data_IF_854107459298
#
_entry.id   IF_854107459298
#
_cell.length_a   1.000
_cell.length_b   1.000
_cell.length_c   1.000
_cell.angle_alpha   90.00
_cell.angle_beta   90.00
_cell.angle_gamma   90.00
#
_symmetry.space_group_name_H-M   'P 1'
#
loop_
_entity.id
_entity.type
_entity.pdbx_description
1 polymer ?
#
# COMPACT_ATOMS: atom_id res chain seq x y z
N UNK A 1 2.93 -19.78 -13.63
CA UNK A 1 2.86 -20.16 -15.40
C UNK A 1 3.93 -18.35 -15.64
N UNK A 2 4.32 -18.88 -16.56
CA UNK A 2 4.72 -17.68 -17.78
C UNK A 2 4.43 -16.83 -17.95
N UNK A 3 4.12 -15.42 -17.48
CA UNK A 3 3.16 -14.37 -18.08
C UNK A 3 3.15 -14.31 -19.72
N UNK A 4 4.05 -14.74 -20.83
CA UNK A 4 4.03 -15.40 -22.29
C UNK A 4 3.00 -15.99 -22.81
N UNK A 5 2.06 -16.66 -21.25
CA UNK A 5 1.67 -18.04 -22.19
C UNK A 5 -0.21 -17.34 -21.69
N UNK A 6 -0.28 -16.26 -21.10
CA UNK A 6 -1.31 -16.08 -20.61
C UNK A 6 -2.65 -15.28 -22.24
N UNK A 7 -3.53 -16.51 -22.26
CA UNK A 7 -4.45 -16.11 -22.91
C UNK A 7 -4.87 -15.29 -23.07
N UNK A 8 -4.83 -14.00 -24.21
CA UNK A 8 -5.55 -13.09 -24.70
C UNK A 8 -6.94 -12.62 -24.65
N UNK A 9 -7.49 -13.85 -25.24
CA UNK A 9 -8.75 -14.02 -25.41
C UNK A 9 -9.52 -14.15 -24.36
N UNK A 10 -9.44 -15.07 -23.03
CA UNK A 10 -9.40 -15.31 -21.45
C UNK A 10 -9.71 -14.09 -21.04
N UNK A 11 -8.96 -13.42 -21.06
CA UNK A 11 -8.48 -11.78 -20.24
C UNK A 11 -9.57 -11.00 -20.95
N UNK A 12 -9.54 -10.65 -21.87
CA UNK A 12 -10.51 -9.75 -22.39
C UNK A 12 -11.97 -10.56 -21.92
N UNK A 13 -12.18 -11.38 -21.91
CA UNK A 13 -13.63 -12.28 -21.39
C UNK A 13 -13.93 -11.62 -19.71
N UNK A 14 -12.83 -12.04 -19.17
CA UNK A 14 -12.38 -11.76 -18.14
C UNK A 14 -12.95 -10.12 -17.28
N UNK A 15 -12.17 -9.49 -17.97
CA UNK A 15 -12.28 -7.93 -18.01
C UNK A 15 -13.45 -7.42 -17.88
N UNK A 16 -14.19 -8.02 -18.62
CA UNK A 16 -15.84 -7.34 -18.69
C UNK A 16 -16.63 -7.52 -17.29
N UNK A 17 -15.71 -8.62 -16.01
CA UNK A 17 -16.47 -8.87 -14.96
C UNK A 17 -15.19 -7.42 -13.65
N UNK A 18 -14.38 -6.59 -14.57
CA UNK A 18 -13.40 -6.05 -14.28
C UNK A 18 -14.14 -4.53 -14.06
N UNK A 19 -13.79 -3.43 -12.49
CA UNK A 19 -14.40 -2.64 -12.64
C UNK A 19 -15.31 -2.08 -11.23
N UNK A 20 -15.00 -0.94 -10.94
CA UNK A 20 -16.08 -0.56 -9.77
C UNK A 20 -16.97 0.32 -10.30
N UNK A 21 -17.14 0.67 -11.50
CA UNK A 21 -18.13 1.64 -12.31
C UNK A 21 -19.59 0.66 -12.33
N UNK A 22 -19.51 -0.93 -11.91
CA UNK A 22 -20.12 -1.97 -12.09
C UNK A 22 -20.81 -2.16 -10.84
N UNK A 23 -20.07 -1.57 -9.37
CA UNK A 23 -20.89 -1.77 -8.45
C UNK A 23 -21.46 -0.11 -7.70
N UNK A 24 -22.43 -0.85 -7.21
CA UNK A 24 -23.22 0.47 -6.29
C UNK A 24 -23.87 -0.06 -5.53
N UNK A 25 -23.67 1.25 -4.21
CA UNK A 25 -23.91 0.94 -2.43
C UNK A 25 -25.25 1.94 -2.43
N UNK A 26 -26.20 1.13 -1.96
CA UNK A 26 -27.31 2.24 -1.84
C UNK A 26 -28.39 1.70 -0.35
N UNK A 27 -28.30 2.40 0.44
CA UNK A 27 -29.29 2.29 2.00
C UNK A 27 -28.35 0.85 2.39
N UNK A 28 -27.02 0.89 2.14
CA UNK A 28 -26.47 -0.65 2.93
C UNK A 28 -25.94 -1.97 2.26
N UNK A 29 -26.74 -1.66 1.04
CA UNK A 29 -26.95 -3.11 0.20
C UNK A 29 -26.08 -2.88 -1.12
N UNK A 30 -25.33 -3.67 -1.42
CA UNK A 30 -23.88 -3.85 -2.44
C UNK A 30 -24.88 -4.52 -3.70
N UNK A 31 -24.99 -3.75 -4.77
CA UNK A 31 -25.42 -4.19 -5.58
C UNK A 31 -24.59 -4.58 -6.86
N UNK A 32 -24.53 -5.38 -7.44
CA UNK A 32 -22.93 -5.84 -8.44
C UNK A 32 -23.57 -7.19 -9.73
N UNK A 33 -22.89 -7.46 -10.27
CA UNK A 33 -23.26 -8.28 -11.76
C UNK A 33 -22.88 -9.86 -10.78
N UNK A 34 -23.30 -10.70 -11.07
CA UNK A 34 -23.08 -11.86 -10.21
C UNK A 34 -21.57 -12.46 -10.47
N UNK A 35 -21.07 -12.62 -11.72
CA UNK A 35 -19.72 -12.55 -12.26
C UNK A 35 -18.64 -11.87 -11.45
N UNK A 36 -18.76 -10.70 -10.94
CA UNK A 36 -17.99 -9.26 -10.22
C UNK A 36 -18.01 -10.22 -9.02
N UNK A 37 -16.82 -10.08 -8.69
CA UNK A 37 -16.17 -10.82 -7.37
C UNK A 37 -15.20 -9.45 -6.02
N UNK A 38 -15.64 -9.27 -5.32
CA UNK A 38 -14.91 -8.62 -4.51
C UNK A 38 -13.82 -8.83 -3.90
N UNK A 39 -12.59 -8.30 -3.91
CA UNK A 39 -11.27 -8.82 -3.21
C UNK A 39 -11.07 -7.22 -1.87
N UNK A 40 -10.76 -7.58 -0.48
CA UNK A 40 -10.53 -6.60 0.23
C UNK A 40 -9.21 -6.73 0.69
N UNK A 41 -8.16 -7.44 0.43
CA UNK A 41 -6.92 -7.82 0.37
C UNK A 41 -5.91 -6.62 0.67
N UNK A 42 -6.23 -5.53 -0.21
CA UNK A 42 -5.55 -4.64 -0.24
C UNK A 42 -6.36 -3.20 1.03
N UNK A 43 -7.32 -3.48 1.65
CA UNK A 43 -7.75 -2.67 3.09
C UNK A 43 -7.62 -3.30 3.89
N UNK A 44 -7.96 -4.80 4.09
CA UNK A 44 -8.44 -5.83 5.62
C UNK A 44 -7.28 -5.46 6.61
N UNK A 45 -6.05 -5.59 6.41
CA UNK A 45 -5.13 -5.24 7.64
C UNK A 45 -5.09 -4.09 8.08
N UNK A 46 -5.13 -2.98 7.57
CA UNK A 46 -5.60 -1.56 7.69
C UNK A 46 -6.99 -1.45 8.59
N UNK A 47 -8.21 -1.87 7.99
CA UNK A 47 -9.48 -2.18 8.95
C UNK A 47 -9.49 -2.85 10.12
N UNK A 48 -8.47 -3.97 10.32
CA UNK A 48 -8.68 -4.75 11.10
C UNK A 48 -7.41 -3.94 12.46
N UNK A 49 -6.41 -3.33 12.20
CA UNK A 49 -5.80 -2.31 12.78
C UNK A 49 -6.94 -1.34 13.56
N UNK A 50 -7.29 -0.51 12.75
CA UNK A 50 -8.76 1.10 12.65
C UNK A 50 -9.73 -0.04 13.74
N UNK A 51 -10.01 -0.95 13.71
CA UNK A 51 -11.19 -1.90 14.64
C UNK A 51 -10.70 -2.04 15.94
N UNK A 52 -9.23 -2.46 15.84
CA UNK A 52 -8.90 -3.14 17.41
C UNK A 52 -8.02 -1.34 18.26
N UNK A 53 -8.25 -0.41 16.91
CA UNK A 53 -7.46 1.18 17.84
C UNK A 53 -8.70 1.54 18.51
N UNK A 54 -10.16 1.58 17.85
CA UNK A 54 -11.11 2.27 18.10
C UNK A 54 -11.81 1.18 19.27
N UNK A 55 -11.78 0.13 19.30
CA UNK A 55 -11.96 -0.94 20.30
C UNK A 55 -11.06 -0.27 21.63
N UNK A 56 -9.77 -0.20 21.79
CA UNK A 56 -8.68 0.49 22.89
C UNK A 56 -9.10 1.80 23.39
N UNK A 57 -9.94 2.71 22.24
CA UNK A 57 -10.61 4.08 22.43
C UNK A 57 -11.74 4.18 22.83
N UNK A 58 -12.54 2.83 23.01
CA UNK A 58 -13.59 2.75 23.54
C UNK A 58 -13.42 2.42 25.00
N UNK A 59 -12.55 1.63 25.21
CA UNK A 59 -12.05 1.33 27.07
C UNK A 59 -11.15 2.40 27.77
N UNK A 60 -10.81 3.77 27.24
CA UNK A 60 -10.17 4.81 27.51
C UNK A 60 -9.12 4.57 27.35
N UNK A 61 -8.48 3.86 26.85
CA UNK A 61 -7.07 3.63 26.61
C UNK A 61 -6.10 4.46 25.68
N UNK A 62 -5.57 5.63 25.91
CA UNK A 62 -5.16 6.73 25.46
C UNK A 62 -4.00 6.77 24.72
N UNK A 63 -2.94 5.59 25.14
CA UNK A 63 -1.73 5.37 24.46
C UNK A 63 -1.48 3.97 24.15
N UNK A 64 -1.00 3.70 22.59
CA UNK A 64 -1.35 2.65 22.34
C UNK A 64 -0.31 2.38 20.57
N UNK A 65 0.02 1.16 20.08
CA UNK A 65 0.60 0.97 19.26
C UNK A 65 0.05 -0.06 18.72
N UNK A 66 -0.83 -0.26 17.57
CA UNK A 66 -1.31 -1.32 17.25
C UNK A 66 -0.85 -1.65 15.99
N UNK A 67 -0.34 -2.68 15.79
CA UNK A 67 0.60 -3.43 14.43
C UNK A 67 -0.09 -4.71 14.06
N UNK A 68 -0.76 -4.84 12.70
CA UNK A 68 -1.12 -6.09 12.19
C UNK A 68 -0.28 -6.37 10.96
N UNK A 69 1.15 -7.02 10.72
CA UNK A 69 1.72 -7.53 9.44
C UNK A 69 2.24 -6.35 8.82
N UNK A 70 2.38 -5.62 9.24
CA UNK A 70 3.30 -3.90 9.02
C UNK A 70 2.14 -2.72 9.08
N UNK A 71 0.88 -3.12 9.06
CA UNK A 71 0.25 -1.91 8.78
C UNK A 71 0.04 -1.33 10.43
N UNK A 72 0.08 -0.01 10.75
CA UNK A 72 0.15 0.65 12.16
C UNK A 72 -1.04 1.57 12.50
N UNK A 73 -1.08 1.79 13.56
CA UNK A 73 -2.03 2.96 14.14
C UNK A 73 -1.43 2.63 15.32
N UNK A 74 -1.19 4.24 15.50
CA UNK A 74 -0.67 4.98 17.16
C UNK A 74 -1.39 6.11 17.50
N UNK A 75 -1.64 6.19 18.60
CA UNK A 75 -2.40 7.07 19.87
C UNK A 75 -1.18 7.58 20.56
N UNK A 76 -1.25 8.40 20.88
CA UNK A 76 -0.40 9.19 22.59
C UNK A 76 0.88 8.86 22.61
N UNK A 77 1.64 8.21 23.57
CA UNK A 77 2.78 8.30 23.60
C UNK A 77 3.51 6.75 24.01
N UNK A 78 4.51 6.74 24.00
CA UNK A 78 5.10 5.26 24.85
C UNK A 78 5.46 5.52 25.89
N UNK A 79 4.76 5.01 26.78
CA UNK A 79 4.40 5.37 28.02
C UNK A 79 6.23 4.96 29.07
N UNK A 80 6.33 3.59 28.81
CA UNK A 80 7.76 2.89 28.90
C UNK A 80 9.00 3.78 29.09
N UNK A 81 9.19 4.49 27.34
CA UNK A 81 10.11 5.39 26.90
C UNK A 81 10.00 6.59 26.96
N UNK A 82 8.91 7.55 27.21
CA UNK A 82 8.61 8.66 27.63
C UNK A 82 8.80 9.29 26.26
N UNK A 83 8.27 8.98 25.22
CA UNK A 83 8.94 9.23 24.26
C UNK A 83 7.49 9.18 22.79
N UNK A 84 7.86 10.34 21.97
CA UNK A 84 6.37 9.42 20.82
C UNK A 84 6.66 8.23 20.41
N UNK A 85 5.67 7.76 19.20
CA UNK A 85 6.01 6.12 19.09
C UNK A 85 6.76 6.71 17.67
N UNK A 86 7.96 5.25 17.44
CA UNK A 86 8.92 5.17 16.54
C UNK A 86 8.84 3.97 15.96
N UNK A 87 8.52 4.65 14.75
CA UNK A 87 8.53 3.15 13.78
C UNK A 87 9.40 2.75 12.45
N UNK A 88 10.08 1.48 12.35
CA UNK A 88 11.10 1.35 11.32
C UNK A 88 9.96 1.67 9.80
N UNK A 89 10.53 2.07 8.67
CA UNK A 89 10.48 1.77 7.24
C UNK A 89 11.68 0.30 6.58
N UNK A 90 11.02 -0.23 6.35
CA UNK A 90 11.88 -1.74 5.75
C UNK A 90 12.24 -1.30 4.91
N UNK A 91 13.84 -1.25 4.42
CA UNK A 91 14.55 -1.37 3.19
C UNK A 91 14.33 -2.46 2.27
N UNK A 92 13.92 -2.15 1.48
CA UNK A 92 13.88 -3.36 -0.12
C UNK A 92 14.74 -4.19 -0.26
N UNK A 93 16.00 -3.76 0.01
CA UNK A 93 16.76 -4.59 -0.25
C UNK A 93 16.86 -5.80 1.08
N UNK A 94 16.95 -6.69 0.63
CA UNK A 94 16.89 -7.93 1.44
C UNK A 94 18.18 -8.31 1.87
N UNK A 95 19.22 -8.20 1.12
CA UNK A 95 20.34 -8.49 1.78
C UNK A 95 21.86 -6.95 2.34
N UNK A 96 20.78 -5.84 2.44
CA UNK A 96 21.37 -4.97 3.27
C UNK A 96 21.52 -5.86 4.71
N UNK A 97 22.34 -5.63 5.48
CA UNK A 97 22.21 -5.88 7.41
C UNK A 97 22.14 -4.75 7.60
N UNK A 98 21.24 -3.99 7.24
CA UNK A 98 20.22 -2.93 7.89
C UNK A 98 19.04 -3.53 7.62
N UNK A 99 17.70 -4.08 8.47
CA UNK A 99 16.89 -4.45 8.54
C UNK A 99 16.04 -3.41 7.98
N UNK A 100 16.02 -1.82 8.15
CA UNK A 100 15.02 -0.48 7.88
C UNK A 100 16.15 0.42 7.37
N UNK A 101 15.31 0.76 6.34
CA UNK A 101 15.91 2.24 5.64
C UNK A 101 16.36 3.25 6.82
N UNK A 102 14.76 3.65 7.82
CA UNK A 102 15.02 4.48 8.31
C UNK A 102 14.17 4.28 9.34
N UNK A 103 14.19 5.51 10.55
CA UNK A 103 12.91 5.33 11.32
C UNK A 103 12.39 6.53 11.28
N UNK A 104 11.10 6.96 11.60
CA UNK A 104 10.26 7.84 11.33
C UNK A 104 9.44 7.80 13.19
N UNK A 105 8.77 8.94 13.29
CA UNK A 105 8.33 9.38 14.48
C UNK A 105 6.37 9.20 13.44
N UNK A 106 5.63 8.70 14.38
CA UNK A 106 4.36 8.43 14.10
C UNK A 106 3.18 9.18 15.19
N UNK A 107 2.62 10.19 14.97
CA UNK A 107 1.54 11.01 16.38
C UNK A 107 0.79 11.00 15.47
N UNK A 108 0.18 10.24 16.75
CA UNK A 108 -1.46 9.69 16.64
C UNK A 108 -2.13 9.70 15.02
N UNK A 109 -1.08 9.12 14.43
CA UNK A 109 -1.75 8.84 12.74
C UNK A 109 -1.19 7.50 12.53
N UNK A 110 -1.66 6.59 11.05
CA UNK A 110 -1.51 5.62 10.82
C UNK A 110 -0.48 5.07 9.46
N UNK A 111 0.41 4.50 9.49
CA UNK A 111 1.36 3.98 8.02
C UNK A 111 0.90 2.83 7.92
N UNK A 112 1.05 2.49 6.31
CA UNK A 112 0.90 0.90 5.44
C UNK A 112 1.88 1.62 4.62
N UNK A 113 2.84 0.26 4.48
CA UNK A 113 3.36 -0.11 3.23
C UNK A 113 3.03 -1.63 2.02
N UNK A 114 2.73 -1.05 0.89
CA UNK A 114 3.01 -2.17 0.35
C UNK A 114 4.48 -2.26 -0.59
N UNK A 115 4.53 -3.29 -0.83
CA UNK A 115 6.00 -3.75 -1.41
C UNK A 115 5.93 -4.99 -2.25
N UNK A 116 6.44 -4.62 -3.37
CA UNK A 116 6.93 -6.36 -4.40
C UNK A 116 8.24 -6.43 -4.03
N UNK A 117 8.75 -6.42 -3.54
CA UNK A 117 10.52 -6.73 -3.36
C UNK A 117 10.76 -7.80 -3.19
N UNK A 118 9.21 -8.83 -2.10
CA UNK A 118 9.53 -9.86 -1.92
C UNK A 118 8.74 -11.07 -3.06
N UNK A 119 7.89 -10.55 -4.02
CA UNK A 119 6.62 -11.08 -4.68
C UNK A 119 7.03 -10.91 -6.09
N UNK A 120 7.85 -10.73 -7.03
CA UNK A 120 7.75 -10.36 -8.35
C UNK A 120 8.57 -11.79 -9.54
N UNK A 121 8.32 -11.95 -10.41
CA UNK A 121 8.61 -12.42 -11.44
C UNK A 121 9.24 -11.33 -12.53
N UNK A 122 10.03 -12.59 -12.88
CA UNK A 122 11.07 -11.70 -14.29
C UNK A 122 10.65 -12.42 -15.56
N UNK A 123 10.41 -11.91 -16.87
CA UNK A 123 10.04 -12.62 -18.15
C UNK A 123 11.69 -12.79 -18.74
N UNK A 124 11.78 -13.37 -19.95
CA UNK A 124 12.93 -13.78 -20.68
C UNK A 124 13.66 -12.35 -21.54
N UNK A 125 12.65 -11.49 -21.10
CA UNK A 125 13.04 -10.38 -21.34
C UNK A 125 13.73 -9.15 -20.20
N UNK A 126 14.18 -9.74 -19.38
CA UNK A 126 14.45 -9.40 -17.63
C UNK A 126 13.67 -8.00 -17.14
N UNK A 127 11.98 -8.10 -17.76
CA UNK A 127 11.21 -7.05 -16.91
C UNK A 127 10.58 -7.46 -15.86
N UNK A 128 10.42 -7.00 -14.72
CA UNK A 128 10.08 -7.25 -13.72
C UNK A 128 8.19 -6.84 -13.40
N UNK A 129 7.59 -7.85 -13.15
CA UNK A 129 6.10 -7.66 -12.84
C UNK A 129 5.55 -8.09 -11.54
N UNK A 130 4.52 -7.62 -11.32
CA UNK A 130 4.66 -7.66 -9.81
C UNK A 130 3.07 -8.34 -9.44
N UNK A 131 2.38 -9.18 -8.31
CA UNK A 131 1.46 -9.77 -8.42
C UNK A 131 0.23 -8.77 -8.44
N UNK A 132 0.48 -7.27 -8.26
CA UNK A 132 -0.46 -6.56 -8.65
C UNK A 132 -1.18 -6.71 -9.94
N UNK A 133 -2.18 -6.43 -10.42
CA UNK A 133 -2.91 -6.34 -11.87
C UNK A 133 -3.18 -5.24 -12.33
N UNK A 134 -3.07 -4.43 -13.03
CA UNK A 134 -3.48 -3.31 -13.73
C UNK A 134 -4.92 -3.70 -14.13
N UNK A 135 -5.53 -2.99 -13.86
CA UNK A 135 -7.41 -3.32 -13.86
C UNK A 135 -7.28 -2.72 -15.22
N UNK A 136 -6.72 -1.56 -16.13
CA UNK A 136 -7.12 -1.82 -17.31
C UNK A 136 -6.97 -2.39 -18.54
N UNK A 137 -5.75 -3.17 -17.93
CA UNK A 137 -5.09 -4.25 -19.25
C UNK A 137 -5.19 -5.13 -18.84
N UNK A 138 -5.59 -6.13 -17.24
CA UNK A 138 -6.19 -7.46 -16.96
C UNK A 138 -4.76 -7.78 -16.72
N UNK A 139 -3.56 -7.45 -16.86
CA UNK A 139 -1.83 -8.05 -17.22
C UNK A 139 -1.68 -7.74 -15.25
N UNK A 140 -0.26 -8.22 -15.35
CA UNK A 140 0.31 -8.27 -14.28
C UNK A 140 1.14 -6.30 -14.13
N UNK A 141 0.95 -6.03 -13.43
CA UNK A 141 1.51 -4.42 -13.60
C UNK A 141 3.13 -4.18 -13.83
N UNK A 142 3.90 -3.79 -14.77
CA UNK A 142 5.15 -3.33 -14.86
C UNK A 142 5.57 -2.25 -14.17
N UNK A 143 6.00 -2.20 -12.94
CA UNK A 143 6.57 -0.88 -12.28
C UNK A 143 7.69 -1.20 -11.85
N UNK A 144 8.45 0.29 -11.77
CA UNK A 144 9.85 0.44 -11.11
C UNK A 144 9.71 0.01 -9.65
N UNK A 145 8.95 0.60 -9.02
CA UNK A 145 8.24 0.97 -7.56
C UNK A 145 8.59 -0.55 -6.68
N UNK A 146 9.37 -0.34 -5.51
CA UNK A 146 9.79 -1.74 -4.84
C UNK A 146 8.96 -1.53 -3.55
N UNK A 147 9.00 -0.15 -2.79
CA UNK A 147 7.51 -0.11 -1.94
C UNK A 147 7.43 1.35 -1.75
N UNK A 148 5.92 1.18 -1.53
CA UNK A 148 5.32 2.33 -1.09
C UNK A 148 5.08 2.80 0.06
N UNK A 149 5.21 3.72 1.06
CA UNK A 149 4.93 4.00 2.53
C UNK A 149 3.91 5.12 2.73
N UNK A 150 2.63 4.58 2.88
CA UNK A 150 1.56 5.99 3.29
C UNK A 150 1.73 6.09 4.63
N UNK A 151 1.34 7.45 4.82
CA UNK A 151 1.00 7.80 6.52
C UNK A 151 -0.73 8.58 5.74
N UNK A 152 -1.47 8.22 6.76
CA UNK A 152 -3.17 9.06 6.90
C UNK A 152 -3.60 8.64 8.06
N UNK A 153 -4.25 8.99 8.46
CA UNK A 153 -5.46 9.51 9.81
C UNK A 153 -5.91 7.93 10.27
N UNK A 154 -6.49 7.35 9.02
CA UNK A 154 -6.89 5.89 9.45
C UNK A 154 -6.04 4.79 8.64
N UNK A 155 -5.55 3.56 9.27
CA UNK A 155 -5.04 3.00 8.57
C UNK A 155 -5.33 1.81 7.49
N UNK A 156 -6.89 1.63 7.22
CA UNK A 156 -7.46 1.59 6.25
C UNK A 156 -7.49 2.15 4.74
N UNK A 157 -7.03 3.59 5.09
CA UNK A 157 -6.98 4.38 3.73
C UNK A 157 -5.61 4.48 3.77
N UNK A 158 -4.94 4.44 4.83
CA UNK A 158 -3.02 3.84 4.12
C UNK A 158 -2.78 3.02 3.93
N UNK A 159 -3.17 1.98 3.93
CA UNK A 159 -3.41 0.50 3.34
C UNK A 159 -4.02 0.41 1.81
N UNK A 160 -4.77 1.38 2.05
CA UNK A 160 -5.47 1.29 0.63
C UNK A 160 -4.80 2.21 -0.85
N UNK A 161 -4.12 3.08 0.01
CA UNK A 161 -3.38 4.34 -0.78
C UNK A 161 -2.00 3.21 -1.09
N UNK A 162 -1.47 3.06 -0.28
CA UNK A 162 -0.17 2.30 -0.58
C UNK A 162 -0.08 1.21 -1.62
N UNK A 163 -1.47 0.32 -1.76
CA UNK A 163 -1.58 -0.31 -2.78
C UNK A 163 -1.97 0.13 -4.00
N UNK A 164 -3.10 1.32 -3.88
CA UNK A 164 -3.25 1.77 -5.18
C UNK A 164 -2.31 2.30 -5.85
N UNK A 165 -1.15 3.22 -4.86
CA UNK A 165 -0.19 4.06 -5.47
C UNK A 165 1.11 3.15 -6.30
N UNK A 166 1.09 1.77 -5.39
CA UNK A 166 1.93 0.37 -5.94
C UNK A 166 2.16 0.37 -7.27
N UNK A 167 0.58 0.18 -7.71
CA UNK A 167 0.09 -0.06 -8.85
C UNK A 167 0.16 1.06 -10.05
N UNK A 168 0.39 2.45 -9.64
CA UNK A 168 0.37 3.50 -10.67
C UNK A 168 1.38 4.15 -10.85
N UNK A 169 2.54 3.52 -10.71
CA UNK A 169 4.14 3.92 -11.21
C UNK A 169 4.27 5.53 -11.08
N UNK A 170 5.87 5.65 -10.75
CA UNK A 170 6.18 7.49 -10.10
C UNK A 170 5.49 8.48 -10.63
N UNK A 171 5.81 8.40 -12.12
CA UNK A 171 5.27 9.30 -12.50
C UNK A 171 3.38 9.94 -12.35
N UNK A 172 2.59 8.97 -12.38
CA UNK A 172 1.62 9.28 -11.95
C UNK A 172 1.04 9.12 -10.50
N UNK A 173 1.48 8.85 -9.37
CA UNK A 173 2.27 9.05 -8.06
C UNK A 173 2.45 10.57 -8.42
N UNK A 174 3.25 11.21 -8.44
CA UNK A 174 3.47 12.67 -8.59
C UNK A 174 2.19 13.70 -8.67
N UNK A 175 1.46 12.99 -10.00
CA UNK A 175 0.66 14.48 -10.57
C UNK A 175 -0.88 13.44 -9.60
N UNK A 176 -0.82 12.14 -9.14
CA UNK A 176 -2.15 12.11 -8.12
C UNK A 176 -1.95 13.43 -6.76
N UNK A 177 -0.63 13.05 -5.92
CA UNK A 177 -0.41 13.46 -4.45
C UNK A 177 -0.54 14.73 -4.71
N UNK A 178 -0.27 15.54 -5.89
CA UNK A 178 -0.82 17.37 -5.74
C UNK A 178 -2.19 17.57 -5.27
N UNK A 179 -3.03 16.47 -5.64
CA UNK A 179 -4.31 16.46 -5.74
C UNK A 179 -4.88 15.86 -4.00
N UNK A 180 -4.00 15.25 -3.55
CA UNK A 180 -4.09 15.07 -2.17
C UNK A 180 -3.13 15.00 -0.92
N UNK A 181 -3.03 16.44 -0.67
CA UNK A 181 -2.08 16.79 0.34
C UNK A 181 -1.79 16.26 1.69
N UNK A 182 -3.72 15.37 2.34
CA UNK A 182 -3.48 14.61 3.16
C UNK A 182 -2.87 12.88 3.50
N UNK A 183 -2.05 13.24 2.34
CA UNK A 183 -1.40 11.98 2.39
C UNK A 183 0.02 11.83 2.22
N UNK A 184 0.90 11.60 3.47
CA UNK A 184 2.22 11.39 3.45
C UNK A 184 2.66 10.28 2.67
N UNK A 185 3.59 10.35 1.90
CA UNK A 185 4.18 9.27 1.01
C UNK A 185 6.09 9.26 0.85
N UNK A 186 6.29 7.69 0.69
CA UNK A 186 7.61 7.67 0.77
C UNK A 186 7.29 6.56 -0.36
N UNK A 187 8.41 6.63 -1.23
CA UNK A 187 8.41 5.99 -2.70
C UNK A 187 10.07 5.31 -2.95
N UNK A 188 10.27 3.63 -2.76
CA UNK A 188 11.43 3.31 -3.15
C UNK A 188 11.08 2.41 -4.60
N UNK A 189 12.06 3.00 -5.47
CA UNK A 189 12.07 2.82 -6.99
C UNK A 189 13.20 2.79 -7.95
N UNK A 190 13.26 1.62 -8.74
CA UNK A 190 14.71 1.73 -9.45
C UNK A 190 14.35 2.74 -10.81
N UNK A 191 15.22 3.75 -11.00
CA UNK A 191 15.59 4.22 -11.99
C UNK A 191 15.63 3.64 -13.30
N UNK A 192 15.71 4.24 -14.25
CA UNK A 192 16.44 3.61 -15.61
C UNK A 192 17.60 3.25 -15.37
N UNK A 193 18.44 4.28 -15.01
CA UNK A 193 19.69 3.50 -15.20
C UNK A 193 20.03 2.52 -13.92
N UNK A 194 19.11 1.68 -13.60
CA UNK A 194 19.12 0.96 -12.33
C UNK A 194 19.55 1.19 -11.43
N UNK A 195 19.64 1.95 -10.45
CA UNK A 195 19.73 2.27 -9.19
C UNK A 195 18.40 3.04 -8.29
N UNK A 196 18.72 2.11 -6.87
CA UNK A 196 17.65 2.84 -6.15
C UNK A 196 17.54 4.15 -5.83
N UNK A 197 16.02 4.49 -6.12
CA UNK A 197 15.49 5.87 -6.19
C UNK A 197 14.42 6.28 -4.41
N UNK A 198 14.89 7.29 -4.20
CA UNK A 198 13.38 7.11 -2.71
C UNK A 198 13.20 8.38 -3.28
N UNK A 199 12.10 9.06 -2.93
CA UNK A 199 10.88 10.39 -3.06
C UNK A 199 10.22 10.32 -2.11
N UNK A 200 10.16 11.55 -1.35
CA UNK A 200 9.04 11.95 0.03
C UNK A 200 8.11 12.91 -0.41
N UNK A 201 7.12 12.79 -0.29
CA UNK A 201 5.89 13.78 -0.62
C UNK A 201 5.10 14.37 0.62
N UNK A 202 4.38 15.39 0.33
CA UNK A 202 3.41 15.67 1.47
C UNK A 202 3.94 16.22 3.09
N UNK A 203 5.61 16.02 3.47
CA UNK A 203 5.97 16.05 4.69
C UNK A 203 6.06 15.18 5.27
N UNK A 204 6.47 13.65 4.57
CA UNK A 204 6.50 12.58 5.07
C UNK A 204 7.56 12.63 5.89
N UNK A 205 7.72 12.36 7.33
CA UNK A 205 8.60 12.41 8.48
C UNK A 205 9.84 11.50 8.41
N UNK A 206 10.54 11.55 7.64
CA UNK A 206 12.38 11.15 7.65
C UNK A 206 12.88 12.06 8.30
N UNK A 207 13.25 10.94 9.29
CA UNK A 207 14.64 11.77 10.08
C UNK A 207 16.28 11.51 9.54
#
# INVERSE_FOLDING_TARGET
>A
GKIESLDKDKITELMRSVGMDKVSISQGLISKPLTLKLDFNAIAKGYAVDVISEFLESKGVENYLVEIGGEIRTLGRNSVKNSIWTVGVQHPDLDSDQAYVNTLVLEDESMATSGTYRKFKIDSKGNRYTHIINTTTGYPSRTNILSVSVIAKKCIKADAYATALQAMGVEAIRLFLQSHPELKVFIVYISEDNKFKTEFFNGFPLS
#
